data_IF_896098686023
#
_entry.id   IF_896098686023
#
_cell.length_a   1.000
_cell.length_b   1.000
_cell.length_c   1.000
_cell.angle_alpha   90.00
_cell.angle_beta   90.00
_cell.angle_gamma   90.00
#
_symmetry.space_group_name_H-M   'P 1'
#
loop_
_entity.id
_entity.type
_entity.pdbx_description
1 polymer ?
#
# COMPACT_ATOMS: atom_id res chain seq x y z
N UNK A 1 -6.12 -26.15 16.16
CA UNK A 1 -6.15 -24.78 16.15
C UNK A 1 -7.61 -24.01 15.58
N UNK A 2 -7.82 -23.05 16.97
CA UNK A 2 -8.65 -22.11 17.08
C UNK A 2 -7.92 -20.50 17.04
N UNK A 3 -8.71 -19.69 15.88
CA UNK A 3 -8.33 -18.36 15.68
C UNK A 3 -9.29 -17.76 16.07
N UNK A 4 -9.79 -16.93 17.14
CA UNK A 4 -10.90 -15.90 17.70
C UNK A 4 -10.08 -14.33 17.63
N UNK A 5 -11.51 -13.53 17.27
CA UNK A 5 -10.98 -11.93 16.77
C UNK A 5 -12.30 -11.43 17.30
N UNK A 6 -12.24 -9.99 18.19
CA UNK A 6 -13.72 -9.32 18.33
C UNK A 6 -14.31 -8.86 16.81
N UNK A 7 -13.23 -8.80 15.63
CA UNK A 7 -13.75 -8.07 14.36
C UNK A 7 -13.29 -9.29 13.30
N UNK A 8 -13.45 -8.94 11.77
CA UNK A 8 -12.95 -9.79 10.91
C UNK A 8 -11.82 -9.18 10.46
N UNK A 9 -11.25 -8.13 11.01
CA UNK A 9 -9.70 -7.32 10.72
C UNK A 9 -8.93 -8.31 11.73
N UNK A 10 -9.42 -8.58 12.84
CA UNK A 10 -8.83 -8.76 13.79
C UNK A 10 -8.13 -10.20 13.36
N UNK A 11 -9.36 -11.41 13.29
CA UNK A 11 -9.45 -12.32 12.48
C UNK A 11 -8.41 -12.28 11.30
N UNK A 12 -8.19 -11.47 10.54
CA UNK A 12 -6.79 -11.06 9.49
C UNK A 12 -5.88 -11.36 9.88
N UNK A 13 -5.70 -10.31 10.72
CA UNK A 13 -4.18 -10.17 11.44
C UNK A 13 -3.65 -11.41 12.50
N UNK A 14 -5.09 -11.91 12.86
CA UNK A 14 -4.17 -13.26 13.42
C UNK A 14 -3.63 -14.15 12.58
N UNK A 15 -4.21 -14.38 10.97
CA UNK A 15 -3.90 -14.95 10.26
C UNK A 15 -2.42 -14.57 9.77
N UNK A 16 -1.95 -13.61 10.02
CA UNK A 16 -0.26 -13.11 9.63
C UNK A 16 0.16 -13.48 10.53
N UNK A 17 -0.32 -13.46 12.00
CA UNK A 17 0.98 -14.30 12.86
C UNK A 17 0.91 -15.74 12.94
N UNK A 18 -0.07 -16.22 12.49
CA UNK A 18 0.28 -17.57 11.94
C UNK A 18 1.45 -18.05 11.50
N UNK A 19 1.30 -17.41 9.94
CA UNK A 19 1.86 -17.43 9.02
C UNK A 19 3.62 -17.11 9.48
N UNK A 20 3.43 -15.82 10.39
CA UNK A 20 4.78 -15.28 10.54
C UNK A 20 5.61 -16.48 11.57
N UNK A 21 5.14 -16.86 12.30
CA UNK A 21 5.05 -18.44 13.32
C UNK A 21 5.38 -19.71 12.72
N UNK A 22 4.72 -20.00 11.35
CA UNK A 22 5.21 -21.22 10.34
C UNK A 22 6.72 -20.52 9.64
N UNK A 23 6.89 -19.30 9.27
CA UNK A 23 8.09 -19.08 8.75
C UNK A 23 9.05 -19.00 10.07
N UNK A 24 8.90 -18.83 10.90
CA UNK A 24 9.86 -18.93 12.09
C UNK A 24 10.16 -20.58 12.82
N UNK A 25 9.17 -21.35 12.04
CA UNK A 25 9.25 -22.51 13.31
C UNK A 25 9.04 -23.95 11.71
N UNK A 26 9.91 -23.39 10.64
CA UNK A 26 9.63 -24.97 9.54
C UNK A 26 8.80 -24.84 8.86
N UNK A 27 7.60 -23.82 8.72
CA UNK A 27 5.59 -24.42 8.57
C UNK A 27 5.14 -25.20 9.80
N UNK A 28 5.83 -25.82 11.08
CA UNK A 28 4.75 -25.63 12.03
C UNK A 28 4.16 -24.57 12.98
N UNK A 29 3.47 -24.73 14.01
CA UNK A 29 2.86 -23.81 14.56
C UNK A 29 2.98 -24.45 16.20
N UNK A 30 4.35 -23.74 17.05
CA UNK A 30 3.88 -24.20 18.23
C UNK A 30 2.61 -24.68 18.99
N UNK A 31 2.81 -25.51 19.80
CA UNK A 31 1.13 -25.78 20.76
C UNK A 31 1.74 -24.56 22.05
N UNK A 32 0.38 -23.86 21.80
CA UNK A 32 -0.01 -23.13 23.31
C UNK A 32 -0.84 -22.24 22.83
N UNK A 33 -1.02 -21.33 23.31
CA UNK A 33 -1.95 -20.02 23.37
C UNK A 33 -0.77 -18.52 23.19
N UNK A 34 -1.02 -17.94 21.90
CA UNK A 34 -1.18 -16.34 21.61
C UNK A 34 -1.74 -15.24 21.59
N UNK A 35 -1.29 -14.29 22.46
CA UNK A 35 -2.37 -13.42 22.39
C UNK A 35 -2.21 -11.96 21.69
N UNK A 36 -2.21 -11.55 21.28
CA UNK A 36 -1.61 -10.48 20.12
C UNK A 36 -2.77 -9.46 19.80
N UNK A 37 -2.63 -7.86 19.59
CA UNK A 37 -2.98 -6.88 20.29
C UNK A 37 -2.19 -5.75 19.21
N UNK A 38 -2.44 -4.51 18.52
CA UNK A 38 -1.65 -3.72 18.01
C UNK A 38 -1.03 -2.71 19.38
N UNK A 39 -0.42 -2.47 19.59
CA UNK A 39 0.31 -1.31 20.25
C UNK A 39 -0.52 0.08 19.66
N UNK A 40 -0.51 0.16 18.61
CA UNK A 40 -0.88 1.67 17.34
C UNK A 40 -2.29 0.68 16.99
N UNK A 41 -3.55 1.82 16.95
CA UNK A 41 -4.61 1.66 15.80
C UNK A 41 -4.31 2.01 14.77
N UNK A 42 -3.21 2.86 14.21
CA UNK A 42 -2.84 2.98 13.13
C UNK A 42 -1.36 3.13 12.89
N UNK A 43 -1.57 1.84 11.41
CA UNK A 43 -0.15 1.87 10.76
C UNK A 43 -0.09 1.81 9.54
N UNK A 44 0.59 2.75 9.12
CA UNK A 44 0.52 3.07 7.79
C UNK A 44 1.79 3.50 7.39
N UNK A 45 1.90 3.36 5.54
CA UNK A 45 2.90 3.47 5.24
C UNK A 45 2.55 4.73 4.16
N UNK A 46 3.02 6.03 3.65
CA UNK A 46 2.77 7.10 2.53
C UNK A 46 3.95 6.49 1.22
N UNK A 47 3.25 6.37 0.28
CA UNK A 47 4.32 5.93 -0.91
C UNK A 47 3.84 7.17 -2.12
N UNK A 48 4.71 8.13 -2.78
CA UNK A 48 4.76 9.50 -3.55
C UNK A 48 4.76 8.64 -4.98
N UNK A 49 3.74 8.53 -5.79
CA UNK A 49 3.60 7.89 -6.88
C UNK A 49 3.37 9.53 -7.83
N UNK A 50 3.53 10.61 -7.34
CA UNK A 50 3.53 11.95 -7.88
C UNK A 50 4.10 12.05 -8.42
N UNK A 51 5.36 12.38 -7.94
CA UNK A 51 6.64 12.26 -8.41
C UNK A 51 7.56 11.18 -9.29
N UNK A 52 7.07 10.07 -9.51
CA UNK A 52 7.72 8.99 -9.75
C UNK A 52 6.74 8.01 -9.93
N UNK A 53 5.91 7.94 -10.98
CA UNK A 53 4.99 6.37 -11.67
C UNK A 53 5.05 5.22 -11.22
N UNK A 54 4.44 4.84 -10.97
CA UNK A 54 4.83 3.20 -9.77
C UNK A 54 3.50 2.39 -10.10
N UNK A 55 3.96 1.18 -11.08
CA UNK A 55 2.96 0.33 -11.75
C UNK A 55 2.16 -0.19 -10.73
N UNK A 56 0.43 -0.17 -11.10
CA UNK A 56 -0.34 -0.83 -10.00
C UNK A 56 0.45 -2.22 -9.38
N UNK A 57 0.49 -3.10 -10.46
CA UNK A 57 1.14 -4.28 -9.57
C UNK A 57 2.06 -4.25 -8.74
N UNK A 58 3.35 -3.23 -8.54
CA UNK A 58 4.18 -3.04 -7.55
C UNK A 58 3.06 -2.26 -6.66
N UNK A 59 2.12 -1.50 -6.48
CA UNK A 59 0.84 -1.23 -5.67
C UNK A 59 0.39 -2.19 -4.66
N UNK A 60 -0.64 -3.35 -5.45
CA UNK A 60 -0.22 -4.69 -5.26
C UNK A 60 0.28 -5.67 -4.61
N UNK A 61 1.47 -5.49 -4.76
CA UNK A 61 2.87 -6.58 -3.93
C UNK A 61 2.65 -5.64 -2.82
N UNK A 62 2.83 -4.37 -2.52
CA UNK A 62 3.26 -3.68 -1.66
C UNK A 62 2.32 -4.05 -0.50
N UNK A 63 0.55 -3.47 -0.81
CA UNK A 63 -0.23 -3.87 0.19
C UNK A 63 -0.67 -5.50 0.92
N UNK A 64 -0.23 -6.92 -0.38
CA UNK A 64 0.67 -7.56 0.26
C UNK A 64 1.63 -7.87 1.17
N UNK A 65 2.41 -6.98 1.27
CA UNK A 65 3.90 -6.95 2.27
C UNK A 65 3.16 -5.94 3.71
N UNK A 66 2.39 -5.03 3.70
CA UNK A 66 1.74 -4.10 4.09
C UNK A 66 0.79 -5.06 5.24
N UNK A 67 -0.07 -6.17 4.94
CA UNK A 67 -1.12 -7.00 5.10
C UNK A 67 0.18 -7.78 6.10
N UNK A 68 1.27 -8.32 5.68
CA UNK A 68 1.80 -9.39 5.75
C UNK A 68 2.35 -9.01 7.80
N UNK A 69 2.78 -7.55 7.54
CA UNK A 69 3.39 -6.32 8.81
C UNK A 69 1.93 -6.03 9.31
N UNK A 70 1.00 -6.32 9.04
CA UNK A 70 -0.05 -5.91 9.88
C UNK A 70 -0.53 -4.82 9.65
N UNK A 71 -0.08 -4.01 8.84
CA UNK A 71 -0.49 -2.56 8.36
C UNK A 71 -1.96 -2.19 8.33
N UNK A 72 -2.16 -1.24 8.30
CA UNK A 72 -3.74 -1.08 8.00
C UNK A 72 -4.55 0.53 7.37
N UNK A 73 -3.11 1.37 6.83
CA UNK A 73 -3.60 2.55 6.32
C UNK A 73 -2.21 2.37 5.32
N UNK A 74 -2.52 2.43 3.86
CA UNK A 74 -1.65 2.83 3.02
C UNK A 74 -2.41 4.06 1.89
N UNK A 75 -1.51 5.23 2.35
CA UNK A 75 -1.68 6.64 1.60
C UNK A 75 -1.17 6.15 0.25
N UNK A 76 -1.58 6.41 -0.76
CA UNK A 76 -0.93 7.01 -2.08
C UNK A 76 -0.81 8.35 -2.51
N UNK A 77 0.25 8.96 -2.89
CA UNK A 77 0.25 10.52 -2.89
C UNK A 77 0.59 10.83 -4.42
N UNK A 78 -0.99 11.23 -5.06
CA UNK A 78 -1.26 10.72 -6.28
C UNK A 78 -0.72 11.82 -7.36
N UNK A 79 -0.51 13.01 -7.07
CA UNK A 79 -0.37 14.12 -7.59
C UNK A 79 0.82 15.25 -6.73
N UNK A 80 1.93 15.45 -7.85
CA UNK A 80 3.21 16.76 -7.23
C UNK A 80 3.71 17.46 -8.11
N UNK A 81 4.37 18.15 -7.78
CA UNK A 81 5.10 18.91 -8.69
C UNK A 81 6.84 17.81 -9.08
N UNK A 82 7.49 17.62 -9.76
CA UNK A 82 8.75 17.25 -10.11
C UNK A 82 10.08 18.12 -9.33
N UNK A 83 10.57 17.08 -8.78
CA UNK A 83 11.78 17.99 -8.32
C UNK A 83 13.14 18.68 -8.85
N UNK A 84 12.71 20.22 -8.49
CA UNK A 84 13.44 21.45 -9.02
C UNK A 84 14.83 21.04 -9.59
N UNK A 85 15.36 20.03 -8.48
CA UNK A 85 17.19 19.52 -8.80
C UNK A 85 17.19 18.93 -10.03
N UNK A 86 16.39 18.21 -10.73
CA UNK A 86 16.50 17.25 -11.80
C UNK A 86 15.68 17.95 -12.83
N UNK A 87 14.90 18.88 -12.92
CA UNK A 87 14.26 19.37 -14.64
C UNK A 87 14.48 20.79 -14.05
N UNK A 88 14.43 21.13 -12.96
CA UNK A 88 15.16 23.20 -12.83
C UNK A 88 13.43 23.71 -13.05
N UNK A 89 13.14 24.56 -13.60
CA UNK A 89 12.05 25.60 -13.93
C UNK A 89 11.19 24.89 -14.93
N UNK A 90 11.70 23.70 -15.92
CA UNK A 90 11.15 23.59 -16.90
C UNK A 90 10.02 22.42 -16.74
N UNK A 91 8.56 22.99 -16.52
CA UNK A 91 7.43 21.88 -15.91
C UNK A 91 6.86 21.30 -17.11
N UNK A 92 7.46 21.60 -18.71
CA UNK A 92 7.25 20.19 -19.24
C UNK A 92 8.22 18.94 -19.32
N UNK A 93 9.51 19.08 -18.92
CA UNK A 93 10.00 18.12 -18.16
C UNK A 93 10.00 17.26 -16.83
N UNK A 94 8.87 17.91 -16.68
CA UNK A 94 8.64 17.77 -14.60
C UNK A 94 7.24 16.25 -15.25
N UNK A 95 7.99 14.73 -14.87
CA UNK A 95 7.07 13.85 -15.12
C UNK A 95 6.28 13.63 -14.04
N UNK A 96 5.86 14.41 -13.39
CA UNK A 96 5.28 15.16 -12.21
C UNK A 96 4.19 15.79 -12.51
N UNK A 97 3.04 14.49 -12.15
CA UNK A 97 1.77 14.57 -12.80
C UNK A 97 0.20 14.00 -12.15
N UNK A 98 -0.52 14.34 -12.93
CA UNK A 98 -1.79 13.64 -11.54
C UNK A 98 -1.90 12.39 -12.33
N UNK A 99 -2.04 11.45 -11.71
CA UNK A 99 -1.67 10.19 -11.64
C UNK A 99 -3.05 9.12 -11.57
N UNK A 100 -4.43 10.11 -11.78
CA UNK A 100 -5.81 9.24 -11.33
C UNK A 100 -6.44 10.34 -12.54
N UNK A 101 -7.08 8.83 -13.50
CA UNK A 101 -7.91 9.67 -14.31
C UNK A 101 -9.35 10.18 -13.99
N UNK A 102 -9.17 11.31 -14.87
CA UNK A 102 -10.61 11.76 -14.14
C UNK A 102 -11.92 12.22 -15.28
N UNK A 103 -12.99 11.86 -14.76
CA UNK A 103 -14.08 11.88 -15.92
C UNK A 103 -14.84 13.41 -15.85
N UNK A 104 -14.02 13.76 -15.03
CA UNK A 104 -14.22 15.87 -14.67
C UNK A 104 -13.67 16.58 -15.66
N UNK A 105 -12.44 16.17 -15.98
CA UNK A 105 -11.32 16.78 -16.74
C UNK A 105 -10.58 15.79 -17.03
N UNK A 106 -11.01 15.31 -18.40
CA UNK A 106 -10.25 14.08 -19.56
C UNK A 106 -8.86 15.09 -19.79
N UNK A 107 -8.02 14.11 -19.94
CA UNK A 107 -6.92 14.44 -20.39
C UNK A 107 -5.85 14.91 -19.56
N UNK A 108 -6.37 15.27 -18.12
CA UNK A 108 -5.41 15.69 -17.08
C UNK A 108 -4.29 14.57 -16.72
N UNK A 109 -4.99 13.56 -16.65
CA UNK A 109 -4.26 12.22 -16.07
C UNK A 109 -2.79 12.09 -17.03
N UNK A 110 -1.79 11.85 -16.47
CA UNK A 110 -0.55 11.79 -17.11
C UNK A 110 -0.31 10.55 -18.34
N UNK A 111 -0.35 10.87 -19.66
CA UNK A 111 -0.30 9.60 -20.09
C UNK A 111 0.78 8.71 -20.39
N UNK A 112 0.21 7.08 -20.14
CA UNK A 112 1.06 6.50 -20.49
C UNK A 112 1.48 5.85 -18.59
N UNK A 113 1.27 7.15 -18.07
CA UNK A 113 1.44 7.02 -16.68
C UNK A 113 0.55 7.13 -15.28
N UNK A 114 -0.56 6.57 -15.54
CA UNK A 114 -2.11 7.25 -14.83
C UNK A 114 -2.69 5.80 -14.11
N UNK A 115 -3.32 5.84 -13.03
CA UNK A 115 -4.11 4.91 -12.79
C UNK A 115 -5.49 5.41 -13.17
N UNK A 116 -6.59 4.17 -13.42
CA UNK A 116 -8.07 4.32 -13.87
C UNK A 116 -8.17 3.95 -12.56
N UNK A 117 -9.86 4.70 -11.93
CA UNK A 117 -10.69 4.70 -10.74
C UNK A 117 -10.98 3.28 -10.90
N UNK A 118 -11.49 2.07 -11.35
CA UNK A 118 -11.41 0.71 -11.34
C UNK A 118 -10.35 0.36 -11.35
N UNK A 119 -9.34 0.97 -11.31
CA UNK A 119 -7.76 -0.52 -10.52
C UNK A 119 -7.59 -0.05 -9.06
N UNK A 120 -7.89 1.32 -8.91
CA UNK A 120 -7.28 1.85 -7.55
C UNK A 120 -8.17 1.75 -6.42
N UNK A 121 -8.87 1.68 -6.54
CA UNK A 121 -10.54 1.72 -5.89
C UNK A 121 -10.67 -0.12 -5.38
#
# INVERSE_FOLDING_TARGET
>A
MVLTGATTQAVFWGTRTILQMMEQYDGAVPQGVAVDWPNYPKRGFMLDVGRKFVPIGFLRDYVKIMSYYKMNCFQIHLNDNGFKKFYGNDWSQTPAAFRLESTVFPGLATEGAHYSKKRIC
#
